data_IF_686077064941
#
_entry.id   IF_686077064941
#
_cell.length_a   1.000
_cell.length_b   1.000
_cell.length_c   1.000
_cell.angle_alpha   90.00
_cell.angle_beta   90.00
_cell.angle_gamma   90.00
#
_symmetry.space_group_name_H-M   'P 1'
#
loop_
_entity.id
_entity.type
_entity.pdbx_description
1 polymer ?
#
# COMPACT_ATOMS: atom_id res chain seq x y z
N UNK A 1 5.28 11.15 14.35
CA UNK A 1 3.48 11.05 13.44
C UNK A 1 4.20 9.19 12.82
N UNK A 2 3.62 8.44 12.61
CA UNK A 2 3.76 7.03 12.00
C UNK A 2 3.13 7.41 10.75
N UNK A 3 3.43 6.56 9.56
CA UNK A 3 3.39 7.05 8.40
C UNK A 3 1.95 6.46 8.15
N UNK A 4 1.32 6.98 7.00
CA UNK A 4 -0.26 6.81 6.72
C UNK A 4 0.32 5.70 5.58
N UNK A 5 -1.19 5.23 5.23
CA UNK A 5 -1.00 4.21 4.19
C UNK A 5 -0.66 4.37 2.68
N UNK A 6 -1.43 5.93 2.55
CA UNK A 6 -0.73 6.03 1.41
C UNK A 6 0.71 6.77 1.05
N UNK A 7 1.14 6.91 2.29
CA UNK A 7 2.88 7.47 2.13
C UNK A 7 3.61 6.24 1.88
N UNK A 8 3.25 4.97 2.71
CA UNK A 8 4.26 3.56 2.33
C UNK A 8 3.59 3.36 0.96
N UNK A 9 2.79 3.41 0.37
CA UNK A 9 2.14 2.68 -0.62
C UNK A 9 3.69 3.95 -1.63
N UNK A 10 3.76 5.37 -1.50
CA UNK A 10 4.08 6.17 -2.17
C UNK A 10 5.64 5.66 -2.40
N UNK A 11 5.96 5.99 -0.98
CA UNK A 11 7.37 5.08 -0.97
C UNK A 11 7.83 4.25 -1.50
N UNK A 12 6.98 2.97 -1.23
CA UNK A 12 7.51 1.53 -2.11
C UNK A 12 7.28 2.09 -3.79
N UNK A 13 6.49 2.74 -3.94
CA UNK A 13 7.16 3.55 -5.46
C UNK A 13 8.52 4.12 -6.24
N UNK A 14 8.76 5.16 -4.96
CA UNK A 14 9.85 5.66 -5.12
C UNK A 14 11.29 4.91 -5.05
N UNK A 15 10.71 3.35 -4.27
CA UNK A 15 11.67 2.40 -4.59
C UNK A 15 12.12 1.54 -5.43
N UNK A 16 10.56 0.85 -6.38
CA UNK A 16 10.55 0.37 -7.23
C UNK A 16 11.04 1.26 -8.49
N UNK A 17 11.21 2.59 -8.90
CA UNK A 17 11.66 3.26 -9.68
C UNK A 17 13.04 3.47 -9.62
N UNK A 18 13.43 3.18 -8.34
CA UNK A 18 15.01 3.64 -7.97
C UNK A 18 15.73 2.25 -8.51
N UNK A 19 14.90 1.34 -8.35
CA UNK A 19 15.26 -0.03 -8.64
C UNK A 19 15.30 -0.09 -10.41
N UNK A 20 14.42 0.24 -10.88
CA UNK A 20 13.97 0.16 -12.49
C UNK A 20 15.10 0.99 -13.00
N UNK A 21 15.21 1.80 -12.65
CA UNK A 21 16.14 2.71 -13.40
C UNK A 21 17.71 2.60 -12.80
N UNK A 22 17.99 2.19 -11.85
CA UNK A 22 19.30 1.73 -11.54
C UNK A 22 20.24 1.55 -13.14
N UNK A 23 21.67 2.64 -13.09
CA UNK A 23 22.14 2.29 -13.71
C UNK A 23 23.40 1.35 -14.07
N UNK A 24 23.45 -0.26 -14.08
CA UNK A 24 24.36 -1.15 -13.84
C UNK A 24 25.71 -0.58 -13.99
N UNK A 25 26.09 0.70 -14.59
CA UNK A 25 27.28 1.48 -14.59
C UNK A 25 27.71 2.31 -13.49
N UNK A 26 27.00 2.66 -12.69
CA UNK A 26 26.90 3.26 -11.20
C UNK A 26 27.43 2.62 -10.32
N UNK A 27 27.97 1.32 -10.17
CA UNK A 27 28.37 0.48 -9.65
C UNK A 27 28.24 0.84 -8.03
N UNK A 28 27.24 1.24 -7.87
CA UNK A 28 26.38 1.01 -6.29
C UNK A 28 26.85 -0.10 -5.44
N UNK A 29 27.56 -0.69 -4.60
CA UNK A 29 27.34 -2.19 -4.09
C UNK A 29 26.97 -1.44 -3.28
N UNK A 30 25.53 -2.32 -3.14
CA UNK A 30 24.66 -1.75 -1.70
C UNK A 30 24.71 -2.68 -0.64
N UNK A 31 24.45 -2.65 0.02
CA UNK A 31 24.59 -3.87 1.17
C UNK A 31 23.76 -4.57 1.21
N UNK A 32 23.45 -6.01 1.53
CA UNK A 32 22.33 -7.17 1.25
C UNK A 32 21.35 -6.99 2.43
N UNK A 33 21.75 -6.29 3.18
CA UNK A 33 20.65 -6.04 4.60
C UNK A 33 19.94 -4.83 3.89
N UNK A 34 20.58 -3.85 3.43
CA UNK A 34 19.82 -2.74 3.41
C UNK A 34 18.45 -3.25 1.91
N UNK A 35 19.19 -3.47 1.38
CA UNK A 35 18.45 -4.86 0.01
C UNK A 35 17.47 -5.44 0.33
N UNK A 36 17.46 -5.75 1.75
CA UNK A 36 16.81 -7.01 2.22
C UNK A 36 15.18 -6.07 2.68
N UNK A 37 15.81 -5.24 3.35
CA UNK A 37 14.45 -4.29 3.87
C UNK A 37 14.00 -3.50 2.76
N UNK A 38 14.48 -2.40 1.54
CA UNK A 38 14.08 -2.06 0.89
C UNK A 38 13.08 -3.41 0.16
N UNK A 39 13.35 -4.08 -0.28
CA UNK A 39 12.60 -5.31 -0.89
C UNK A 39 11.32 -5.63 0.11
N UNK A 40 12.19 -5.55 1.32
CA UNK A 40 10.39 -6.11 2.04
C UNK A 40 9.51 -4.99 2.22
N UNK A 41 9.64 -3.71 2.22
CA UNK A 41 8.79 -2.22 2.24
C UNK A 41 8.11 -2.59 0.55
N UNK A 42 8.66 -3.04 -0.10
CA UNK A 42 8.29 -3.46 -1.60
C UNK A 42 7.10 -4.16 -1.45
N UNK A 43 7.45 -5.08 -0.94
CA UNK A 43 6.53 -6.47 -0.68
C UNK A 43 5.08 -5.78 0.30
N UNK A 44 5.70 -5.61 1.41
CA UNK A 44 4.69 -4.98 1.96
C UNK A 44 3.23 -3.69 1.25
N UNK A 45 3.65 -2.88 0.03
CA UNK A 45 3.20 -2.28 -0.13
C UNK A 45 2.81 -2.78 -0.79
N UNK A 46 2.64 -3.46 -1.65
CA UNK A 46 1.89 -4.66 -2.69
C UNK A 46 1.39 -5.09 -1.91
N UNK A 47 1.48 -5.67 -0.91
CA UNK A 47 0.20 -6.65 0.00
C UNK A 47 -1.44 -5.06 0.28
N UNK A 48 -0.23 -4.06 0.74
CA UNK A 48 -1.23 -3.13 1.15
C UNK A 48 -2.72 -2.61 -0.10
N UNK A 49 -1.99 -2.55 -1.23
CA UNK A 49 -2.59 -2.39 -2.29
C UNK A 49 -3.83 -3.42 -2.71
N UNK A 50 -3.56 -4.67 -2.25
CA UNK A 50 -4.08 -5.91 -2.42
C UNK A 50 -5.30 -5.52 -1.50
N UNK A 51 -4.88 -5.59 0.09
CA UNK A 51 -6.50 -4.74 0.94
C UNK A 51 -7.02 -3.81 0.88
N UNK A 52 -6.43 -3.28 -0.34
CA UNK A 52 -7.53 -1.92 -0.43
C UNK A 52 -8.13 -2.38 -1.51
N UNK A 53 -7.94 -2.96 -2.98
CA UNK A 53 -8.64 -3.53 -3.89
C UNK A 53 -9.78 -4.92 -3.17
N UNK A 54 -9.14 -5.54 -1.86
CA UNK A 54 -10.12 -6.30 -1.60
C UNK A 54 -11.34 -5.54 -0.72
N UNK A 55 -10.66 -4.61 0.16
CA UNK A 55 -11.60 -3.72 0.97
C UNK A 55 -12.56 -3.10 -0.45
N UNK A 56 -11.97 -2.32 -1.27
CA UNK A 56 -13.26 -1.19 -1.94
C UNK A 56 -13.93 -2.31 -3.08
N UNK A 57 -13.69 -3.61 -2.94
CA UNK A 57 -14.77 -5.01 -3.45
C UNK A 57 -15.94 -4.97 -2.48
N UNK A 58 -15.32 -4.93 -1.72
CA UNK A 58 -15.98 -5.61 -0.67
C UNK A 58 -17.24 -4.35 0.10
N UNK A 59 -16.63 -3.09 -0.22
CA UNK A 59 -17.73 -1.63 0.09
C UNK A 59 -18.63 -1.75 -0.92
N UNK A 60 -18.18 -2.20 -2.41
CA UNK A 60 -19.45 -2.23 -3.38
C UNK A 60 -20.16 -3.22 -3.42
N UNK A 61 -20.32 -4.54 -2.82
CA UNK A 61 -20.92 -5.24 -2.45
C UNK A 61 -21.48 -5.43 -1.30
N UNK A 62 -21.08 -4.14 -0.59
CA UNK A 62 -22.20 -3.60 0.37
C UNK A 62 -21.77 -3.97 1.85
N UNK A 63 -20.92 -4.68 2.03
CA UNK A 63 -20.32 -4.94 3.23
C UNK A 63 -19.36 -3.84 4.08
N UNK A 64 -20.11 -3.79 5.61
CA UNK A 64 -19.89 -2.82 6.55
C UNK A 64 -18.69 -2.76 6.65
N UNK A 65 -18.00 -1.53 7.09
CA UNK A 65 -17.41 -1.52 8.17
C UNK A 65 -16.84 -2.38 8.67
N UNK A 66 -17.96 -2.49 9.86
CA UNK A 66 -17.77 -3.58 10.74
C UNK A 66 -17.13 -4.88 10.75
N UNK A 67 -17.96 -5.33 9.46
CA UNK A 67 -17.60 -6.75 9.34
C UNK A 67 -16.19 -6.69 8.37
N UNK A 68 -15.86 -5.67 7.62
CA UNK A 68 -14.59 -5.68 7.10
C UNK A 68 -13.52 -5.33 8.41
N UNK A 69 -13.61 -4.52 9.61
CA UNK A 69 -12.74 -4.57 10.75
C UNK A 69 -12.54 -5.87 11.00
N UNK A 70 -13.76 -6.32 11.37
CA UNK A 70 -13.38 -8.13 11.99
C UNK A 70 -12.96 -9.16 11.28
N UNK A 71 -12.71 -9.19 9.60
CA UNK A 71 -11.54 -10.03 8.64
C UNK A 71 -10.54 -9.10 8.99
N UNK A 72 -10.08 -8.22 9.07
CA UNK A 72 -8.74 -7.88 9.13
C UNK A 72 -8.63 -7.45 10.23
N UNK A 73 -9.15 -7.86 11.57
CA UNK A 73 -8.49 -7.80 12.88
C UNK A 73 -8.77 -6.78 13.08
N UNK A 74 -9.11 -5.92 12.94
CA UNK A 74 -9.21 -4.49 13.42
C UNK A 74 -11.06 -3.78 14.09
N UNK A 75 -11.22 -3.04 14.75
CA UNK A 75 -12.33 -2.16 14.72
C UNK A 75 -12.85 -1.37 13.00
N UNK A 76 -14.05 -1.70 12.85
CA UNK A 76 -14.65 -1.37 11.79
C UNK A 76 -14.59 0.37 11.40
N UNK A 77 -14.14 1.05 12.74
CA UNK A 77 -14.22 2.20 12.52
C UNK A 77 -12.56 2.65 12.40
N UNK A 78 -11.47 1.86 13.20
CA UNK A 78 -9.76 1.75 12.57
C UNK A 78 -9.58 1.32 11.05
N UNK A 79 -10.55 0.36 10.42
CA UNK A 79 -10.57 -0.05 8.98
C UNK A 79 -10.91 0.89 8.32
N UNK A 80 -11.95 1.95 8.38
CA UNK A 80 -12.41 2.80 7.44
C UNK A 80 -11.11 4.44 7.95
N UNK A 81 -10.82 4.60 9.16
CA UNK A 81 -9.93 5.62 8.68
C UNK A 81 -8.67 5.37 8.16
N UNK A 82 -8.44 3.66 8.35
CA UNK A 82 -7.17 3.41 7.38
C UNK A 82 -7.27 3.23 5.87
N UNK A 83 -8.39 2.73 5.75
CA UNK A 83 -8.84 2.75 4.04
C UNK A 83 -9.91 3.47 3.26
N UNK A 84 -10.64 3.74 3.99
CA UNK A 84 -11.68 5.04 3.52
C UNK A 84 -11.18 6.01 2.63
N UNK A 85 -10.06 6.65 3.07
CA UNK A 85 -9.61 7.93 2.21
C UNK A 85 -8.58 7.19 0.72
N UNK A 86 -7.95 5.91 0.83
CA UNK A 86 -7.58 5.38 0.07
C UNK A 86 -8.48 4.44 -1.57
N UNK A 87 -9.98 4.48 -0.93
CA UNK A 87 -10.67 3.81 -1.99
C UNK A 87 -11.82 4.77 -2.45
N UNK A 88 -11.82 5.78 -1.82
CA UNK A 88 -12.31 7.13 -2.38
C UNK A 88 -11.20 7.64 -3.54
N UNK A 89 -10.04 8.01 -2.78
CA UNK A 89 -9.20 8.44 -4.07
C UNK A 89 -9.09 7.54 -5.55
N UNK A 90 -8.64 6.37 -4.83
CA UNK A 90 -9.09 5.29 -6.71
C UNK A 90 -10.75 5.38 -7.33
N UNK A 91 -11.32 5.69 -6.69
CA UNK A 91 -12.85 6.58 -7.57
C UNK A 91 -12.98 7.56 -8.17
N UNK A 92 -11.41 8.60 -7.89
CA UNK A 92 -11.51 9.42 -9.01
C UNK A 92 -10.78 9.36 -9.70
N UNK A 93 -9.77 8.55 -9.78
CA UNK A 93 -8.63 7.96 -11.08
C UNK A 93 -9.39 7.53 -11.94
N UNK A 94 -10.83 6.96 -11.86
CA UNK A 94 -11.45 6.17 -12.75
C UNK A 94 -12.05 6.32 -14.02
N UNK A 95 -12.22 7.40 -13.49
CA UNK A 95 -13.05 8.81 -15.20
C UNK A 95 -12.24 9.43 -15.91
N UNK A 96 -11.18 9.00 -16.22
CA UNK A 96 -10.29 9.59 -17.39
C UNK A 96 -10.33 8.70 -18.58
#
# INVERSE_FOLDING_TARGET
MPRTLQEIISHADELADRFENIDPSDGVEQPVAEYLLQRAVRDLAASERQVVDAVRRAREDGVSWRQIGSLIGTSGQAAHERYGPAIDQGAAGSVA
#
